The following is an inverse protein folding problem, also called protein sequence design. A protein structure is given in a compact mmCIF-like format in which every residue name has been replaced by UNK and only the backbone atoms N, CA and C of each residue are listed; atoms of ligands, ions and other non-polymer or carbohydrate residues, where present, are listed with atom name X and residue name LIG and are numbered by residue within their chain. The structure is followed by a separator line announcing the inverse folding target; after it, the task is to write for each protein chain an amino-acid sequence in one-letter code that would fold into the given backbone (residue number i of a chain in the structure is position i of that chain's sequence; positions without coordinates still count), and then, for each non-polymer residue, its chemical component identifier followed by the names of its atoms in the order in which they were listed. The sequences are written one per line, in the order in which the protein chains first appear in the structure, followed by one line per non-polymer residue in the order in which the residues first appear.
data_IF_940130069309
#
_entry.id   IF_940130069309
#
_cell.length_a   1.000
_cell.length_b   1.000
_cell.length_c   1.000
_cell.angle_alpha   90.00
_cell.angle_beta   90.00
_cell.angle_gamma   90.00
#
_symmetry.space_group_name_H-M   'P 1'
#
loop_
_entity.id
_entity.type
_entity.pdbx_description
1 polymer ?
#
# COMPACT_ATOMS: atom_id res chain seq x y z
N UNK A 1 27.72 16.30 -0.67
CA UNK A 1 27.88 15.10 -0.11
C UNK A 1 27.99 15.19 1.11
N UNK A 2 28.05 15.83 2.00
CA UNK A 2 28.03 15.77 3.47
C UNK A 2 26.10 15.58 4.07
N UNK A 3 25.46 16.19 3.59
CA UNK A 3 23.97 15.44 3.91
C UNK A 3 23.90 14.62 4.40
N UNK A 4 23.96 13.32 3.49
CA UNK A 4 23.65 11.67 3.49
C UNK A 4 24.81 11.29 4.93
N UNK A 5 25.86 11.49 4.80
CA UNK A 5 26.64 11.18 6.10
C UNK A 5 26.67 11.40 7.34
N UNK A 6 25.84 12.44 7.33
CA UNK A 6 24.94 12.85 8.50
C UNK A 6 24.06 12.63 9.10
N UNK A 7 24.01 12.41 10.88
CA UNK A 7 22.92 11.39 11.47
C UNK A 7 21.68 12.76 11.85
N UNK A 8 20.27 11.66 11.61
CA UNK A 8 19.37 12.49 11.92
C UNK A 8 19.30 12.82 13.90
N UNK A 9 18.62 13.69 14.17
CA UNK A 9 18.03 14.30 15.41
C UNK A 9 17.53 13.37 16.09
N UNK A 10 17.31 13.05 17.27
CA UNK A 10 16.73 12.28 18.51
C UNK A 10 15.18 11.92 17.90
N UNK A 11 14.52 13.66 17.38
CA UNK A 11 13.11 13.40 17.46
C UNK A 11 12.69 13.04 16.22
N UNK A 12 13.43 13.26 15.20
CA UNK A 12 13.18 12.82 13.78
C UNK A 12 13.43 10.92 13.90
N UNK A 13 14.35 10.32 14.52
CA UNK A 13 14.54 9.13 14.57
C UNK A 13 13.11 8.08 15.09
N UNK A 14 12.30 9.30 16.03
CA UNK A 14 11.20 8.25 16.24
C UNK A 14 10.18 8.17 15.14
N UNK A 15 10.09 9.58 14.49
CA UNK A 15 9.21 8.97 13.03
C UNK A 15 9.29 8.13 12.64
N UNK A 16 11.18 7.70 12.14
CA UNK A 16 11.35 6.17 11.25
C UNK A 16 11.46 5.08 12.21
N UNK A 17 11.37 5.15 13.72
CA UNK A 17 11.30 3.91 14.10
C UNK A 17 9.44 3.86 14.03
N UNK A 18 8.79 4.56 14.48
CA UNK A 18 7.30 4.50 14.46
C UNK A 18 6.87 3.81 12.66
N UNK A 19 7.77 4.36 11.79
CA UNK A 19 7.28 3.63 10.75
C UNK A 19 7.71 2.35 10.55
N UNK A 20 8.81 2.07 11.47
CA UNK A 20 9.14 0.91 11.10
C UNK A 20 8.33 -0.42 11.80
N UNK A 21 7.53 0.06 12.94
CA UNK A 21 6.30 -0.49 13.24
C UNK A 21 5.44 -0.55 12.79
N UNK A 22 4.82 0.27 12.15
CA UNK A 22 3.62 -0.15 10.90
C UNK A 22 3.86 -0.43 10.14
N UNK A 23 5.39 -0.67 9.64
CA UNK A 23 5.92 -1.76 8.51
C UNK A 23 6.08 -3.33 8.91
N UNK A 24 5.87 -3.56 10.15
CA UNK A 24 5.86 -4.69 11.14
C UNK A 24 4.42 -5.97 10.09
N UNK A 25 5.12 -7.29 9.55
CA UNK A 25 3.74 -7.78 9.04
C UNK A 25 2.93 -8.26 9.90
N UNK A 26 2.91 -8.31 11.39
CA UNK A 26 1.71 -8.65 12.06
C UNK A 26 0.83 -7.45 11.69
N UNK A 27 1.16 -6.23 11.33
CA UNK A 27 -0.04 -5.38 11.53
C UNK A 27 -1.12 -6.00 9.77
N UNK A 28 -0.31 -6.28 9.25
CA UNK A 28 -0.71 -6.76 7.43
C UNK A 28 -1.04 -8.29 7.46
N UNK A 29 -0.83 -9.26 8.63
CA UNK A 29 -0.56 -10.45 8.30
C UNK A 29 -2.14 -10.66 8.57
N UNK A 30 -3.34 -11.18 8.18
CA UNK A 30 -4.09 -11.24 8.44
C UNK A 30 -5.82 -10.18 9.27
N UNK A 31 -5.40 -9.34 9.45
CA UNK A 31 -5.68 -8.65 10.39
C UNK A 31 -6.13 -7.22 9.91
N UNK A 32 -5.52 -6.57 9.25
CA UNK A 32 -5.64 -5.45 8.07
C UNK A 32 -5.66 -5.45 7.14
N UNK A 33 -6.77 -5.65 6.03
CA UNK A 33 -6.66 -6.00 4.62
C UNK A 33 -6.71 -4.36 4.09
N UNK A 34 -5.48 -4.61 2.95
CA UNK A 34 -4.93 -3.71 2.19
C UNK A 34 -5.73 -3.12 1.21
N UNK A 35 -7.02 -4.18 0.92
CA UNK A 35 -8.19 -3.58 0.22
C UNK A 35 -9.64 -4.30 -0.18
N UNK A 36 -10.44 -3.19 -0.23
CA UNK A 36 -11.49 -4.04 -0.24
C UNK A 36 -12.49 -4.12 -1.89
N UNK A 37 -13.02 -4.52 -1.39
CA UNK A 37 -13.53 -4.54 -3.29
C UNK A 37 -15.51 -5.62 -2.75
N UNK A 38 -16.57 -4.34 -2.86
CA UNK A 38 -18.07 -5.06 -2.75
C UNK A 38 -18.30 -4.89 -4.07
N UNK A 39 -19.60 -5.95 -4.01
CA UNK A 39 -19.78 -6.24 -5.54
C UNK A 39 -21.42 -6.88 -5.23
N UNK A 40 -22.19 -5.57 -5.92
CA UNK A 40 -23.81 -6.17 -5.84
C UNK A 40 -23.84 -6.73 -7.30
N UNK A 41 -24.88 -7.74 -7.44
CA UNK A 41 -25.65 -8.40 -8.35
C UNK A 41 -27.22 -8.93 -8.25
N UNK A 42 -27.98 -8.58 -9.20
CA UNK A 42 -29.17 -9.31 -9.42
C UNK A 42 -29.27 -10.17 -8.26
N UNK A 43 -28.58 -11.21 -7.69
CA UNK A 43 -28.32 -12.12 -7.43
C UNK A 43 -28.33 -12.14 -5.85
N UNK A 44 -27.78 -11.37 -5.47
CA UNK A 44 -26.97 -10.85 -4.08
C UNK A 44 -27.00 -9.37 -4.14
N UNK A 45 -28.45 -9.09 -3.62
CA UNK A 45 -28.81 -7.74 -3.36
C UNK A 45 -28.37 -7.34 -2.49
N UNK A 46 -28.03 -7.82 -0.90
CA UNK A 46 -27.07 -8.02 -0.13
C UNK A 46 -25.66 -7.24 -0.10
N UNK A 47 -25.57 -7.99 -1.25
CA UNK A 47 -23.52 -7.15 -2.15
C UNK A 47 -23.07 -8.58 -1.59
N UNK A 48 -21.53 -8.53 -2.22
CA UNK A 48 -20.80 -9.57 -1.75
C UNK A 48 -19.45 -8.92 -1.39
N UNK A 49 -18.65 -9.34 -0.18
CA UNK A 49 -16.97 -8.11 -0.21
C UNK A 49 -16.05 -9.52 -0.25
N UNK A 50 -15.20 -8.74 -0.89
CA UNK A 50 -13.66 -9.31 -1.17
C UNK A 50 -12.91 -8.51 -0.29
N UNK A 51 -11.77 -9.03 0.43
CA UNK A 51 -10.77 -8.59 1.00
C UNK A 51 -9.34 -8.84 0.99
N UNK A 52 -9.08 -7.92 0.30
CA UNK A 52 -7.39 -8.23 -0.17
C UNK A 52 -6.50 -8.17 1.31
N UNK A 53 -5.32 -8.91 1.68
CA UNK A 53 -4.89 -9.00 2.63
C UNK A 53 -3.38 -9.41 2.00
N UNK A 54 -1.71 -8.99 2.72
CA UNK A 54 -0.80 -9.34 2.32
C UNK A 54 -0.17 -10.52 1.50
N UNK A 55 -1.18 -11.43 2.10
CA UNK A 55 -0.73 -13.00 2.68
C UNK A 55 -2.24 -14.18 1.34
N UNK A 56 -3.58 -13.15 1.65
CA UNK A 56 -4.61 -13.89 1.18
C UNK A 56 -5.85 -12.68 0.83
N UNK A 57 -6.71 -13.88 0.31
CA UNK A 57 -7.74 -13.22 -0.11
C UNK A 57 -8.43 -13.29 0.80
N UNK A 58 -9.91 -13.13 1.27
CA UNK A 58 -10.50 -13.33 1.96
C UNK A 58 -12.09 -12.86 1.89
N UNK A 59 -13.38 -13.70 2.43
CA UNK A 59 -14.91 -12.61 2.13
C UNK A 59 -15.61 -13.79 1.09
N UNK A 60 -16.37 -13.40 0.68
CA UNK A 60 -17.44 -14.29 -0.16
C UNK A 60 -17.20 -14.38 -1.21
N UNK A 61 -15.75 -15.12 -1.48
CA UNK A 61 -15.36 -15.50 -2.67
C UNK A 61 -15.63 -16.23 -3.56
N UNK A 62 -15.87 -17.69 -2.79
CA UNK A 62 -16.90 -18.85 -3.63
C UNK A 62 -17.99 -18.30 -4.68
N UNK A 63 -18.87 -17.35 -4.05
CA UNK A 63 -20.57 -16.82 -4.74
C UNK A 63 -19.69 -16.00 -5.49
N UNK A 64 -18.47 -15.01 -5.64
CA UNK A 64 -17.84 -14.42 -6.53
C UNK A 64 -17.20 -15.11 -7.81
N UNK A 65 -16.37 -16.16 -7.47
CA UNK A 65 -16.09 -16.69 -7.87
C UNK A 65 -17.24 -17.96 -9.43
N UNK A 66 -18.55 -18.08 -8.43
CA UNK A 66 -19.73 -18.82 -9.15
C UNK A 66 -20.14 -17.76 -9.88
N UNK A 67 -20.44 -16.43 -9.43
CA UNK A 67 -20.91 -15.36 -10.56
C UNK A 67 -19.63 -15.07 -11.76
N UNK A 68 -18.51 -15.55 -11.68
CA UNK A 68 -17.57 -15.46 -12.20
C UNK A 68 -17.11 -16.48 -13.52
N UNK A 69 -17.81 -17.62 -13.01
CA UNK A 69 -18.24 -18.40 -14.35
C UNK A 69 -19.11 -18.02 -15.34
N UNK A 70 -20.49 -17.96 -14.55
CA UNK A 70 -21.35 -17.51 -15.50
C UNK A 70 -20.67 -16.46 -16.46
N UNK A 71 -20.19 -15.47 -16.08
CA UNK A 71 -19.71 -14.45 -16.95
C UNK A 71 -18.11 -14.66 -17.39
N UNK A 72 -17.67 -15.65 -17.71
CA UNK A 72 -16.59 -15.83 -18.49
C UNK A 72 -15.33 -15.74 -17.33
N UNK A 73 -15.28 -14.93 -16.60
CA UNK A 73 -14.24 -14.56 -15.33
C UNK A 73 -13.15 -15.81 -15.22
N UNK A 74 -11.64 -15.54 -15.04
CA UNK A 74 -11.11 -16.31 -14.13
C UNK A 74 -11.71 -16.32 -12.64
N UNK A 75 -11.85 -17.75 -12.28
CA UNK A 75 -11.91 -18.05 -10.53
C UNK A 75 -10.84 -16.84 -10.06
N UNK A 76 -11.59 -16.45 -8.81
CA UNK A 76 -10.23 -15.74 -7.87
C UNK A 76 -9.65 -16.86 -6.87
N UNK A 77 -8.59 -17.28 -7.12
CA UNK A 77 -7.67 -18.09 -6.15
C UNK A 77 -6.65 -17.41 -5.42
N UNK A 78 -6.33 -17.58 -4.00
CA UNK A 78 -5.33 -17.40 -3.07
C UNK A 78 -3.86 -18.07 -3.93
N UNK A 79 -3.85 -18.91 -4.67
CA UNK A 79 -2.34 -19.83 -4.81
C UNK A 79 -2.27 -18.73 -6.47
N UNK A 80 -2.78 -18.14 -6.99
CA UNK A 80 -2.59 -17.64 -8.31
C UNK A 80 -1.80 -16.48 -8.12
N UNK A 81 -1.64 -15.90 -6.87
CA UNK A 81 -1.11 -14.40 -6.57
C UNK A 81 0.39 -15.02 -5.99
N UNK A 82 1.30 -15.20 -6.76
CA UNK A 82 2.78 -15.07 -6.41
C UNK A 82 3.08 -14.09 -5.38
N UNK A 83 2.74 -13.04 -5.72
CA UNK A 83 2.52 -11.25 -4.36
C UNK A 83 2.45 -12.28 -2.51
N UNK A 84 1.32 -12.94 -2.63
CA UNK A 84 1.22 -13.58 -1.09
C UNK A 84 2.34 -14.27 -0.36
N UNK A 85 2.96 -14.99 -1.28
CA UNK A 85 4.16 -15.57 -0.85
C UNK A 85 5.31 -14.86 -0.37
N UNK A 86 5.22 -13.65 -1.02
CA UNK A 86 6.56 -12.86 -0.70
C UNK A 86 6.36 -11.33 0.13
N UNK A 87 5.40 -10.88 0.02
CA UNK A 87 5.08 -9.47 0.22
C UNK A 87 5.32 -9.43 1.21
N UNK A 88 4.35 -10.44 2.26
CA UNK A 88 4.76 -10.09 4.42
C UNK A 88 6.51 -9.99 4.31
N UNK A 89 7.22 -11.24 3.88
CA UNK A 89 8.76 -10.74 3.73
C UNK A 89 9.51 -9.78 3.21
N UNK A 90 9.06 -9.04 2.36
CA UNK A 90 9.19 -8.18 1.77
C UNK A 90 9.03 -6.45 3.01
N UNK A 91 7.95 -6.68 3.15
CA UNK A 91 7.31 -6.27 4.31
C UNK A 91 8.22 -5.42 5.72
N UNK A 92 8.81 -6.87 5.89
CA UNK A 92 9.36 -7.27 7.16
C UNK A 92 10.79 -6.20 6.56
N UNK A 93 11.48 -6.57 5.74
CA UNK A 93 12.14 -6.29 5.05
C UNK A 93 12.44 -4.58 5.57
N UNK A 94 11.80 -4.08 4.75
CA UNK A 94 11.33 -2.70 4.92
C UNK A 94 11.27 -2.11 6.35
N UNK A 95 10.88 -2.99 7.26
CA UNK A 95 10.22 -2.78 8.59
C UNK A 95 11.75 -2.56 9.13
N UNK A 96 12.54 -3.79 9.12
CA UNK A 96 14.00 -4.14 9.23
C UNK A 96 15.11 -2.89 9.10
N UNK A 97 14.54 -2.58 8.05
CA UNK A 97 15.91 -0.96 7.17
C UNK A 97 15.35 0.01 7.87
N UNK A 98 14.05 0.48 7.97
CA UNK A 98 13.58 1.55 8.72
C UNK A 98 14.16 1.41 10.34
N UNK A 99 13.65 0.34 11.39
CA UNK A 99 14.24 0.27 12.35
C UNK A 99 15.93 0.72 12.36
N UNK A 100 17.17 -0.12 11.53
CA UNK A 100 18.35 0.08 11.29
C UNK A 100 18.60 1.44 11.18
N UNK A 101 17.44 2.51 10.81
CA UNK A 101 17.96 3.78 10.03
C UNK A 101 17.33 4.77 11.50
N UNK A 102 16.61 3.92 11.68
CA UNK A 102 15.85 4.55 12.99
C UNK A 102 16.84 4.68 14.45
N UNK A 103 17.72 3.24 14.30
CA UNK A 103 18.92 3.46 15.67
C UNK A 103 19.64 3.97 15.40
N UNK A 104 20.44 3.83 14.10
CA UNK A 104 21.44 4.64 13.57
C UNK A 104 21.33 5.67 13.45
N UNK A 105 20.42 6.27 13.00
CA UNK A 105 20.02 7.63 13.25
C UNK A 105 20.51 7.78 11.16
N UNK A 106 21.30 6.91 10.97
CA UNK A 106 22.00 6.94 9.78
C UNK A 106 21.06 7.61 8.46
N UNK A 107 21.39 9.27 8.02
CA UNK A 107 19.93 9.39 6.54
C UNK A 107 20.11 8.64 5.67
N UNK A 108 21.09 7.97 4.40
CA UNK A 108 21.45 6.97 3.82
C UNK A 108 20.43 5.58 3.17
N UNK A 109 20.36 5.19 5.31
CA UNK A 109 19.59 4.11 5.30
C UNK A 109 18.14 4.16 4.87
N UNK A 110 17.57 5.35 5.82
CA UNK A 110 16.35 5.92 5.63
C UNK A 110 15.90 6.62 4.27
N UNK A 111 16.73 6.84 3.49
CA UNK A 111 16.41 7.05 1.91
C UNK A 111 16.42 6.18 1.31
N UNK A 112 17.31 5.08 1.32
CA UNK A 112 17.44 3.40 0.70
C UNK A 112 16.20 2.99 0.98
N UNK A 113 15.79 2.68 2.12
CA UNK A 113 14.30 1.93 2.31
C UNK A 113 13.32 2.78 1.91
N UNK A 114 13.16 3.84 2.07
CA UNK A 114 11.86 4.93 1.68
C UNK A 114 11.88 4.61 0.10
N UNK A 115 13.04 4.95 -0.92
CA UNK A 115 12.98 4.41 -2.15
C UNK A 115 12.79 3.12 -2.74
N UNK A 116 13.23 2.31 -1.54
CA UNK A 116 12.81 0.62 -2.22
C UNK A 116 11.81 0.60 -1.64
N UNK A 117 11.17 0.93 -0.69
CA UNK A 117 9.70 1.08 -0.22
C UNK A 117 8.80 1.34 -1.50
N UNK A 118 9.17 2.62 -2.01
CA UNK A 118 8.09 3.51 -3.05
C UNK A 118 8.27 2.50 -4.12
N UNK A 119 9.23 2.07 -4.65
CA UNK A 119 9.59 1.33 -5.89
C UNK A 119 8.61 -0.18 -5.69
N UNK A 120 8.47 -0.53 -4.95
CA UNK A 120 8.00 -1.54 -4.04
C UNK A 120 6.45 -1.59 -4.46
N UNK A 121 5.87 -0.29 -3.57
CA UNK A 121 4.47 0.15 -3.31
C UNK A 121 3.79 0.07 -5.09
N UNK A 122 4.67 1.02 -5.61
CA UNK A 122 4.78 1.32 -7.22
C UNK A 122 4.40 -0.06 -7.88
N UNK A 123 5.00 -1.02 -8.25
CA UNK A 123 5.48 -2.35 -8.41
C UNK A 123 3.67 -2.92 -7.98
N UNK A 124 3.28 -3.17 -6.75
CA UNK A 124 2.36 -3.92 -6.55
C UNK A 124 1.43 -3.52 -6.69
N UNK A 125 0.98 -1.69 -6.80
CA UNK A 125 -0.29 -1.08 -7.84
C UNK A 125 -0.41 -1.32 -8.92
N UNK A 126 0.88 -1.36 -9.67
CA UNK A 126 1.19 -2.09 -11.31
C UNK A 126 0.40 -3.51 -11.25
N UNK A 127 0.97 -4.17 -10.63
CA UNK A 127 0.54 -5.46 -10.69
C UNK A 127 -1.09 -5.55 -10.26
N UNK A 128 -1.46 -4.71 -9.40
CA UNK A 128 -3.15 -4.73 -8.91
C UNK A 128 -3.85 -4.16 -10.16
N UNK A 129 -3.48 -3.18 -10.73
CA UNK A 129 -4.25 -2.64 -12.09
C UNK A 129 -3.79 -3.62 -13.24
N UNK A 130 -2.55 -4.19 -13.12
CA UNK A 130 -2.93 -5.79 -14.54
C UNK A 130 -3.98 -6.57 -14.27
N UNK A 131 -3.88 -7.59 -12.90
CA UNK A 131 -4.53 -8.52 -12.77
C UNK A 131 -6.27 -7.75 -12.88
N UNK A 132 -6.65 -6.82 -12.59
CA UNK A 132 -8.07 -6.27 -13.05
C UNK A 132 -8.12 -6.18 -14.18
N UNK A 133 -7.32 -5.73 -15.14
CA UNK A 133 -7.17 -5.87 -16.31
C UNK A 133 -7.94 -7.32 -17.02
N UNK A 134 -6.53 -8.00 -16.63
CA UNK A 134 -6.93 -9.14 -17.36
C UNK A 134 -7.77 -10.18 -16.95
N UNK A 135 -8.94 -10.02 -15.64
CA UNK A 135 -10.09 -10.55 -15.10
C UNK A 135 -11.30 -10.01 -15.68
N UNK A 136 -11.03 -8.54 -16.74
CA UNK A 136 -11.98 -8.46 -17.49
C UNK A 136 -11.61 -8.18 -18.79
N UNK A 137 -10.81 -8.75 -19.21
CA UNK A 137 -10.51 -8.82 -20.43
C UNK A 137 -10.41 -10.51 -21.36
N UNK A 138 -9.45 -11.59 -20.42
CA UNK A 138 -8.70 -12.61 -20.78
C UNK A 138 -10.71 -13.33 -20.22
N UNK A 139 -12.19 -13.07 -20.90
CA UNK A 139 -13.54 -13.94 -20.83
C UNK A 139 -13.22 -14.91 -21.61
N UNK A 140 -13.65 -16.39 -20.94
CA UNK A 140 -13.56 -17.08 -21.71
C UNK A 140 -15.24 -17.42 -22.58
N UNK A 141 -14.79 -17.28 -23.93
CA UNK A 141 -16.14 -17.49 -25.32
C UNK A 141 -17.03 -17.93 -24.72
N UNK A 142 -17.15 -19.40 -23.99
CA UNK A 142 -18.11 -19.96 -24.18
C UNK A 142 -18.79 -19.98 -22.59
N UNK A 143 -18.74 -18.58 -21.54
CA UNK A 143 -19.42 -18.25 -20.86
C UNK A 143 -21.15 -18.49 -21.65
N UNK A 144 -21.59 -18.52 -20.30
CA UNK A 144 -23.27 -18.61 -20.29
C UNK A 144 -23.84 -16.54 -20.48
N UNK A 145 -23.11 -16.03 -20.23
CA UNK A 145 -23.44 -14.38 -20.42
C UNK A 145 -22.00 -13.80 -21.20
N UNK A 146 -22.80 -13.36 -21.85
CA UNK A 146 -21.43 -12.95 -22.96
C UNK A 146 -21.26 -11.65 -22.29
N UNK A 147 -20.09 -10.77 -21.81
CA UNK A 147 -19.72 -9.64 -21.71
C UNK A 147 -19.40 -9.04 -23.13
N UNK A 148 -19.15 -7.75 -22.48
CA UNK A 148 -18.17 -7.18 -23.31
C UNK A 148 -16.81 -6.36 -22.27
N UNK A 149 -15.82 -6.81 -22.54
CA UNK A 149 -14.90 -6.33 -22.59
C UNK A 149 -14.42 -5.47 -21.40
N UNK A 150 -14.32 -5.67 -19.92
CA UNK A 150 -14.33 -4.30 -19.46
C UNK A 150 -13.28 -4.39 -18.28
N UNK A 151 -12.77 -3.11 -17.80
CA UNK A 151 -11.55 -3.10 -16.36
C UNK A 151 -12.63 -2.89 -15.16
N UNK A 152 -12.73 -4.20 -14.31
CA UNK A 152 -13.32 -3.40 -12.77
C UNK A 152 -12.32 -1.79 -12.12
N UNK A 153 -13.40 -1.38 -11.39
CA UNK A 153 -12.71 -0.07 -11.18
C UNK A 153 -11.35 -0.29 -9.93
N UNK A 154 -10.57 0.47 -10.57
CA UNK A 154 -9.05 0.53 -9.86
C UNK A 154 -9.31 0.80 -8.29
N UNK A 155 -10.25 2.14 -8.57
CA UNK A 155 -10.86 2.75 -7.01
C UNK A 155 -11.93 3.49 -7.55
N UNK A 156 -12.80 3.47 -6.47
CA UNK A 156 -14.48 4.12 -6.93
C UNK A 156 -15.19 3.12 -7.34
N UNK A 157 -15.94 3.68 -7.86
CA UNK A 157 -17.89 2.83 -8.47
C UNK A 157 -17.75 2.71 -9.87
N UNK A 158 -18.07 1.38 -10.02
CA UNK A 158 -18.22 1.15 -11.47
C UNK A 158 -19.36 -0.01 -11.60
N UNK A 159 -20.60 0.78 -12.68
CA UNK A 159 -21.56 -0.40 -12.68
C UNK A 159 -21.02 -0.74 -14.16
N UNK A 160 -21.25 -2.07 -14.59
CA UNK A 160 -20.99 -2.81 -15.71
C UNK A 160 -22.31 -3.95 -15.85
N UNK A 161 -22.77 -4.12 -16.36
CA UNK A 161 -24.16 -4.74 -17.12
C UNK A 161 -24.98 -4.56 -15.66
N UNK A 162 -25.53 -5.66 -15.08
CA UNK A 162 -26.09 -5.96 -13.76
C UNK A 162 -25.57 -5.60 -12.67
N UNK A 163 -23.99 -5.68 -12.99
CA UNK A 163 -23.51 -5.75 -11.97
C UNK A 163 -22.78 -4.11 -11.29
N UNK A 164 -22.65 -3.79 -10.10
CA UNK A 164 -22.25 -2.68 -9.25
C UNK A 164 -20.78 -3.15 -8.54
N UNK A 165 -20.26 -2.58 -8.59
CA UNK A 165 -18.71 -2.77 -7.98
C UNK A 165 -17.88 -1.30 -7.57
N UNK A 166 -17.51 -1.76 -6.41
CA UNK A 166 -16.81 -0.26 -5.25
C UNK A 166 -15.24 -1.05 -4.93
N UNK A 167 -14.66 -0.48 -5.16
CA UNK A 167 -13.33 -0.51 -4.77
C UNK A 167 -12.32 0.49 -4.32
N UNK A 168 -11.49 0.20 -3.18
CA UNK A 168 -11.33 0.90 -2.00
C UNK A 168 -9.87 0.32 -1.39
N UNK A 169 -9.00 1.31 -1.13
CA UNK A 169 -8.11 0.59 -0.14
C UNK A 169 -8.23 0.80 1.22
N UNK A 170 -7.96 -0.50 1.33
CA UNK A 170 -8.35 -0.84 2.97
C UNK A 170 -7.49 -0.30 4.38
N UNK A 171 -7.63 -0.92 5.44
CA UNK A 171 -6.88 0.39 6.72
C UNK A 171 -5.34 -0.25 6.21
N UNK A 172 -5.34 -1.42 5.93
CA UNK A 172 -3.59 -1.70 5.73
C UNK A 172 -2.80 -0.87 4.97
N UNK A 173 -3.46 -0.48 3.36
CA UNK A 173 -2.82 0.77 2.44
C UNK A 173 -2.65 1.92 3.47
N UNK A 174 -3.69 2.65 4.50
CA UNK A 174 -3.67 3.50 4.76
C UNK A 174 -2.31 3.79 5.84
N UNK A 175 -2.29 2.55 6.51
CA UNK A 175 -0.80 2.63 7.81
C UNK A 175 0.51 2.28 6.61
N UNK A 176 0.41 2.12 5.24
CA UNK A 176 1.41 1.73 4.26
C UNK A 176 1.48 3.28 4.00
N UNK A 177 0.50 3.92 4.02
CA UNK A 177 0.64 5.36 3.19
C UNK A 177 1.51 6.47 4.51
N UNK A 178 0.90 6.18 6.04
CA UNK A 178 1.57 6.73 6.86
C UNK A 178 2.91 6.51 7.41
N UNK A 179 3.16 5.08 6.66
CA UNK A 179 4.65 4.85 7.43
C UNK A 179 5.87 5.55 5.99
N UNK A 180 4.86 5.57 4.85
CA UNK A 180 5.82 6.22 3.55
C UNK A 180 5.84 7.63 4.18
N UNK A 181 4.97 8.46 4.53
CA UNK A 181 4.77 9.71 4.49
C UNK A 181 5.55 10.31 5.60
N UNK A 182 6.09 9.53 6.80
CA UNK A 182 6.53 9.54 8.11
C UNK A 182 8.48 9.72 6.95
N UNK A 183 8.98 9.07 6.32
CA UNK A 183 10.49 9.23 5.85
C UNK A 183 10.42 10.86 5.32
N UNK A 184 9.53 11.61 4.68
CA UNK A 184 9.54 12.98 3.91
C UNK A 184 9.37 13.77 5.19
N UNK A 185 8.59 13.57 6.25
CA UNK A 185 8.08 14.00 7.41
C UNK A 185 9.23 14.71 8.14
N UNK A 186 10.31 13.30 8.37
CA UNK A 186 11.28 13.33 9.08
C UNK A 186 12.70 14.52 8.68
N UNK A 187 12.53 14.43 7.58
CA UNK A 187 13.11 14.85 6.39
C UNK A 187 13.23 16.59 6.38
N UNK A 188 11.97 16.95 6.19
CA UNK A 188 11.30 18.29 6.36
C UNK A 188 11.06 19.21 8.12
N UNK A 189 10.82 18.24 8.61
CA UNK A 189 11.25 18.52 10.25
C UNK A 189 12.31 19.06 10.94
N UNK A 190 13.59 18.06 10.25
CA UNK A 190 14.77 18.55 10.85
C UNK A 190 15.40 19.55 9.33
N UNK A 191 14.90 20.25 8.57
CA UNK A 191 15.02 21.33 7.75
C UNK A 191 14.28 22.59 8.36
N UNK A 192 13.27 22.37 8.83
CA UNK A 192 12.32 23.46 9.29
C UNK A 192 13.12 24.20 11.18
N UNK A 193 13.17 22.97 11.37
CA UNK A 193 14.43 22.66 12.99
C UNK A 193 15.20 23.93 12.85
N UNK A 194 16.74 22.95 11.58
CA UNK A 194 17.62 23.95 11.07
C UNK A 194 17.20 25.06 10.76
N UNK A 195 16.33 25.51 10.14
CA UNK A 195 15.91 27.12 9.80
C UNK A 195 15.49 27.98 11.38
N UNK A 196 14.66 27.20 11.99
CA UNK A 196 14.42 28.23 13.02
C UNK A 196 15.64 28.62 14.13
N UNK A 197 16.61 27.28 13.84
CA UNK A 197 17.62 27.36 14.98
C UNK A 197 18.75 28.87 14.17
N UNK A 198 18.48 28.75 12.96
CA UNK A 198 19.55 30.14 12.08
C UNK A 198 19.10 31.36 12.55
N UNK A 199 17.82 31.18 12.81
CA UNK A 199 16.90 32.54 12.98
C UNK A 199 16.83 33.45 14.20
N UNK A 200 17.19 32.17 15.33
CA UNK A 200 17.28 32.43 16.43
C UNK A 200 18.90 33.12 17.15
N UNK A 201 19.63 32.47 15.97
CA UNK A 201 21.06 32.82 16.46
C UNK A 201 21.41 33.98 15.59
N UNK A 202 20.87 34.57 14.50
CA UNK A 202 21.46 35.41 14.23
C UNK A 202 21.16 37.34 14.75
N UNK A 203 20.13 37.61 15.36
CA UNK A 203 19.80 38.28 16.75
C UNK A 203 20.88 38.33 17.77
N UNK A 204 21.58 37.09 17.83
CA UNK A 204 22.52 37.62 19.40
C UNK A 204 23.92 37.44 18.80
N UNK A 205 24.53 37.17 17.20
CA UNK A 205 25.17 37.31 16.53
C UNK A 205 25.48 39.22 16.47
N UNK A 206 24.35 39.87 15.68
CA UNK A 206 24.25 41.32 15.46
C UNK A 206 24.52 42.14 16.65
N UNK A 207 24.15 41.22 17.92
CA UNK A 207 24.29 42.29 19.25
C UNK A 207 25.56 42.15 19.97
N UNK A 208 26.94 41.23 19.13
CA UNK A 208 28.14 41.05 20.06
C UNK A 208 28.95 42.14 18.71
N UNK A 209 28.93 42.16 17.72
CA UNK A 209 29.60 42.64 16.28
C UNK A 209 29.48 44.47 16.57
#
# INVERSE_FOLDING_TARGET
MSYLSDKFRPSERGLILFAAVVLLPVFFLPVFPIWHMHLRAPQYPEGLNLSIYTNTIRGDVDKINMLNHYVGMHAITATDFREFSYMPQLLTGFGVLALLAGLTGRRWLALLGWLAFTGFAAYMFRDYVLWLYHYGHDLDPRAAIKLQVFTPPVIGFKQMANFKVWSFPGIGTWLLGVAWALGPIAVLAERLGAARARAHAAPAEAARA
#
